data_IF_647219860299
#
_entry.id   IF_647219860299
#
_cell.length_a   1.000
_cell.length_b   1.000
_cell.length_c   1.000
_cell.angle_alpha   90.00
_cell.angle_beta   90.00
_cell.angle_gamma   90.00
#
_symmetry.space_group_name_H-M   'P 1'
#
loop_
_entity.id
_entity.type
_entity.pdbx_description
1 polymer ?
#
# COMPACT_ATOMS: atom_id res chain seq x y z
N UNK A 1 5.53 4.75 7.65
CA UNK A 1 5.74 4.78 6.04
C UNK A 1 5.85 5.97 5.80
N UNK A 2 6.29 6.09 4.34
CA UNK A 2 6.32 7.52 3.66
C UNK A 2 6.21 7.53 2.74
N UNK A 3 4.34 8.59 2.74
CA UNK A 3 3.93 8.23 1.06
C UNK A 3 4.39 9.80 0.64
N UNK A 4 4.73 9.97 -0.72
CA UNK A 4 4.96 11.18 -0.94
C UNK A 4 3.78 11.55 -2.29
N UNK A 5 2.93 12.34 -2.11
CA UNK A 5 1.93 12.84 -3.20
C UNK A 5 2.56 13.98 -4.14
N UNK A 6 2.29 13.79 -5.36
CA UNK A 6 2.84 15.07 -6.35
C UNK A 6 1.46 16.20 -6.03
N UNK A 7 2.58 17.13 -5.58
CA UNK A 7 1.38 18.20 -5.58
C UNK A 7 1.02 19.11 -7.08
N UNK A 8 -0.38 19.89 -6.56
CA UNK A 8 -0.58 20.45 -7.91
C UNK A 8 0.11 21.62 -8.64
N UNK A 9 1.48 21.46 -8.51
CA UNK A 9 2.51 21.83 -9.52
C UNK A 9 3.12 21.35 -9.71
N UNK A 10 4.08 21.06 -11.24
CA UNK A 10 5.30 19.83 -11.14
C UNK A 10 6.54 19.99 -10.83
N UNK A 11 6.71 20.75 -9.53
CA UNK A 11 7.39 21.23 -8.97
C UNK A 11 7.18 21.19 -7.25
N UNK A 12 5.83 21.37 -6.78
CA UNK A 12 5.67 20.58 -5.24
C UNK A 12 5.32 19.21 -4.80
N UNK A 13 5.96 18.63 -4.06
CA UNK A 13 5.74 17.62 -3.73
C UNK A 13 5.57 17.74 -2.35
N UNK A 14 4.53 16.70 -1.88
CA UNK A 14 4.08 17.02 0.09
C UNK A 14 4.06 15.54 0.34
N UNK A 15 5.45 15.21 1.67
CA UNK A 15 5.37 14.39 2.12
C UNK A 15 4.49 13.64 3.41
N UNK A 16 4.01 12.91 3.54
CA UNK A 16 3.03 12.33 4.46
C UNK A 16 3.90 11.20 4.86
N UNK A 17 3.92 11.30 6.37
CA UNK A 17 4.89 10.56 7.34
C UNK A 17 3.29 9.98 8.38
N UNK A 18 3.17 8.68 7.98
CA UNK A 18 1.82 7.77 9.34
C UNK A 18 2.60 6.69 9.68
N UNK A 19 2.64 6.46 11.07
CA UNK A 19 2.71 5.68 11.50
C UNK A 19 1.32 4.44 11.13
N UNK A 20 2.28 3.19 11.24
CA UNK A 20 1.32 1.91 10.88
C UNK A 20 0.79 1.46 11.83
N UNK A 21 -0.52 1.96 12.37
CA UNK A 21 -1.12 1.39 14.06
C UNK A 21 -2.61 -0.03 13.83
N UNK A 22 -2.45 -0.67 14.42
CA UNK A 22 -3.78 -1.60 14.76
C UNK A 22 -4.46 -1.13 15.48
N UNK A 23 -5.43 -0.55 15.45
CA UNK A 23 -6.60 -0.02 16.31
C UNK A 23 -5.55 1.46 16.40
N UNK A 24 -5.40 1.36 18.19
CA UNK A 24 -4.31 2.78 19.14
C UNK A 24 -3.19 2.53 19.28
N UNK A 25 -2.98 1.24 18.95
CA UNK A 25 -1.74 0.55 19.02
C UNK A 25 -0.66 0.81 17.72
N UNK A 26 0.02 1.37 18.08
CA UNK A 26 1.88 1.48 16.79
C UNK A 26 2.13 -0.36 16.49
N UNK A 27 1.55 -0.79 15.42
CA UNK A 27 1.93 -2.22 14.72
C UNK A 27 3.67 -2.17 14.90
N UNK A 28 4.01 -3.12 15.86
CA UNK A 28 5.69 -3.43 15.73
C UNK A 28 5.88 -4.06 14.25
N UNK A 29 7.24 -3.58 13.66
CA UNK A 29 7.76 -3.95 12.66
C UNK A 29 8.15 -5.54 12.30
N UNK A 30 7.98 -6.25 13.15
CA UNK A 30 7.88 -7.63 13.14
C UNK A 30 6.81 -8.26 12.43
N UNK A 31 5.79 -7.72 13.35
CA UNK A 31 4.33 -8.00 13.18
C UNK A 31 3.96 -7.79 11.28
N UNK A 32 4.54 -6.72 11.12
CA UNK A 32 4.06 -6.11 10.06
C UNK A 32 4.44 -6.58 8.85
N UNK A 33 6.24 -6.82 9.23
CA UNK A 33 6.89 -7.72 8.34
C UNK A 33 6.30 -9.70 8.17
N UNK A 34 5.68 -9.90 9.15
CA UNK A 34 4.83 -11.12 8.96
C UNK A 34 3.94 -11.25 8.38
N UNK A 35 2.85 -10.28 8.33
CA UNK A 35 1.51 -10.17 7.65
C UNK A 35 1.95 -9.57 6.14
N UNK A 36 2.91 -8.96 6.00
CA UNK A 36 3.38 -8.69 4.54
C UNK A 36 3.94 -10.23 3.86
N UNK A 37 4.82 -11.26 4.67
CA UNK A 37 5.20 -11.93 4.14
C UNK A 37 3.92 -13.02 4.10
N UNK A 38 3.25 -13.60 5.12
CA UNK A 38 2.13 -14.12 4.06
C UNK A 38 1.26 -13.44 3.15
N UNK A 39 1.09 -12.42 3.04
CA UNK A 39 0.17 -12.09 2.02
C UNK A 39 1.17 -12.55 0.40
N UNK A 40 2.46 -11.96 0.30
CA UNK A 40 3.48 -12.37 -0.62
C UNK A 40 3.38 -13.72 -0.73
N UNK A 41 3.01 -14.90 0.20
CA UNK A 41 3.51 -16.36 -0.03
C UNK A 41 1.66 -16.43 -0.51
N UNK A 42 0.79 -16.28 0.05
CA UNK A 42 -0.72 -16.22 -0.54
C UNK A 42 -0.84 -16.15 -2.24
N UNK A 43 -0.37 -14.67 -2.65
CA UNK A 43 -0.66 -14.29 -4.17
C UNK A 43 0.36 -15.47 -4.87
N UNK A 44 1.97 -16.15 -4.12
CA UNK A 44 2.18 -17.15 -5.02
C UNK A 44 1.45 -18.43 -5.06
N UNK A 45 0.91 -18.33 -4.33
CA UNK A 45 0.38 -19.96 -3.88
C UNK A 45 -1.40 -19.91 -4.48
N UNK A 46 -1.79 -18.92 -4.43
CA UNK A 46 -3.46 -18.60 -5.63
C UNK A 46 -2.92 -18.46 -7.00
N UNK A 47 -1.88 -18.05 -7.20
CA UNK A 47 -1.94 -18.14 -8.75
C UNK A 47 -1.13 -19.43 -9.49
N UNK A 48 -1.19 -20.40 -8.25
CA UNK A 48 -0.50 -22.33 -8.81
C UNK A 48 -1.78 -23.11 -8.90
N UNK A 49 -2.43 -22.61 -7.90
CA UNK A 49 -3.75 -23.24 -7.08
C UNK A 49 -5.28 -22.93 -8.32
N UNK A 50 -5.17 -21.81 -8.88
CA UNK A 50 -6.63 -21.87 -9.65
C UNK A 50 -7.58 -21.41 -9.10
N UNK A 51 -7.10 -20.85 -7.70
CA UNK A 51 -8.54 -21.19 -6.95
C UNK A 51 -9.04 -19.30 -6.72
N UNK A 52 -10.68 -19.36 -6.26
CA UNK A 52 -10.66 -17.62 -5.93
C UNK A 52 -9.76 -17.19 -5.15
N UNK A 53 -9.02 -16.23 -5.39
CA UNK A 53 -7.80 -15.53 -4.51
C UNK A 53 -8.58 -14.36 -3.51
N UNK A 54 -8.23 -15.28 -1.93
CA UNK A 54 -8.46 -14.90 -1.32
C UNK A 54 -7.79 -12.89 -1.09
N UNK A 55 -8.86 -12.50 -0.36
CA UNK A 55 -8.12 -10.53 -1.23
C UNK A 55 -8.03 -10.40 0.40
N UNK A 56 -8.48 -10.85 1.18
CA UNK A 56 -8.63 -10.29 2.78
C UNK A 56 -7.15 -9.80 3.17
N UNK A 57 -5.79 -10.81 3.20
CA UNK A 57 -4.70 -10.31 3.36
C UNK A 57 -3.91 -8.78 2.76
N UNK A 58 -4.73 -9.01 1.64
CA UNK A 58 -4.95 -7.69 0.69
C UNK A 58 -5.14 -6.65 1.05
N UNK A 59 -6.16 -6.64 1.73
CA UNK A 59 -7.60 -5.68 2.06
C UNK A 59 -6.95 -5.07 3.77
N UNK A 60 -6.42 -6.52 4.34
CA UNK A 60 -5.78 -6.24 5.74
C UNK A 60 -4.94 -4.64 5.56
N UNK A 61 -3.84 -5.05 4.73
CA UNK A 61 -2.79 -4.38 4.25
C UNK A 61 -3.07 -3.31 3.73
N UNK A 62 -4.36 -2.83 2.84
CA UNK A 62 -4.64 -1.96 2.25
C UNK A 62 -5.28 -0.61 3.39
N UNK A 63 -6.14 -1.47 4.60
CA UNK A 63 -6.22 -0.53 6.06
C UNK A 63 -5.38 -0.47 6.26
N UNK A 64 -4.14 -1.40 6.56
CA UNK A 64 -3.33 -0.27 7.47
C UNK A 64 -2.28 0.44 6.93
N UNK A 65 -2.17 0.68 5.49
CA UNK A 65 -0.97 1.12 4.59
C UNK A 65 -1.84 2.58 3.67
N UNK A 66 -2.87 2.51 3.16
CA UNK A 66 -3.60 3.46 2.37
C UNK A 66 -4.43 3.93 2.74
N UNK A 67 -5.54 3.32 3.71
CA UNK A 67 -6.64 4.00 4.06
C UNK A 67 -6.39 5.24 4.93
N UNK A 68 -5.36 5.47 5.73
CA UNK A 68 -5.21 6.33 6.40
C UNK A 68 -4.76 7.72 5.50
N UNK A 69 -4.50 7.74 4.21
CA UNK A 69 -4.09 8.59 3.34
C UNK A 69 -5.96 9.26 2.75
N UNK A 70 -6.75 8.00 2.44
CA UNK A 70 -7.87 7.91 1.31
C UNK A 70 -8.18 9.59 1.72
N UNK A 71 -8.55 9.99 2.52
CA UNK A 71 -9.10 11.46 2.78
C UNK A 71 -8.61 12.75 2.22
N UNK A 72 -7.31 12.26 1.77
CA UNK A 72 -6.45 13.54 1.42
C UNK A 72 -6.45 13.25 -0.07
N UNK A 73 -6.18 12.15 -0.44
CA UNK A 73 -6.52 11.31 -2.00
C UNK A 73 -7.43 12.06 -2.41
N UNK A 74 -8.09 11.80 -2.10
CA UNK A 74 -10.19 11.81 -2.69
C UNK A 74 -10.14 13.56 -2.21
N UNK A 75 -9.57 14.25 -1.43
CA UNK A 75 -9.79 15.73 -1.06
C UNK A 75 -8.62 16.41 -2.36
N UNK A 76 -7.48 16.22 -2.89
CA UNK A 76 -6.88 16.33 -3.78
C UNK A 76 -6.62 16.17 -5.24
N UNK A 77 -7.73 14.94 -5.24
CA UNK A 77 -8.08 14.17 -6.44
C UNK A 77 -6.46 13.68 -7.26
N UNK A 78 -5.44 13.19 -5.94
CA UNK A 78 -4.17 12.48 -6.22
C UNK A 78 -4.43 11.20 -7.26
N UNK A 79 -3.76 11.36 -8.43
CA UNK A 79 -4.07 9.59 -9.30
C UNK A 79 -2.67 9.09 -9.75
N UNK A 80 -1.80 9.82 -9.17
CA UNK A 80 -0.44 8.87 -8.57
C UNK A 80 0.29 9.49 -7.76
N UNK A 81 0.80 7.65 -7.08
CA UNK A 81 0.87 7.56 -5.31
C UNK A 81 2.52 7.13 -5.80
N UNK A 82 3.68 7.56 -5.12
CA UNK A 82 4.92 7.51 -5.24
C UNK A 82 5.21 6.94 -3.76
N UNK A 83 5.58 5.12 -4.06
CA UNK A 83 5.85 4.70 -2.42
C UNK A 83 7.71 4.65 -2.47
N UNK A 84 7.66 5.18 -1.18
CA UNK A 84 9.64 5.56 -0.99
C UNK A 84 9.68 4.31 0.09
N UNK A 85 9.83 2.92 -0.47
CA UNK A 85 9.52 2.13 0.68
C UNK A 85 11.17 1.71 0.73
N UNK A 86 11.68 1.35 2.08
CA UNK A 86 12.47 0.86 2.41
C UNK A 86 12.68 -0.13 3.34
N UNK A 87 13.74 -0.86 3.44
CA UNK A 87 14.30 -2.51 4.50
C UNK A 87 12.88 -3.49 3.94
N UNK A 88 12.13 -4.33 4.45
CA UNK A 88 11.42 -5.41 4.27
C UNK A 88 9.97 -4.77 3.71
N UNK A 89 9.70 -3.51 4.08
CA UNK A 89 8.51 -2.72 3.16
C UNK A 89 8.50 -3.30 1.67
N UNK A 90 10.24 -3.09 0.98
CA UNK A 90 10.48 -3.65 -0.20
C UNK A 90 9.42 -4.49 -1.01
N UNK A 91 9.13 -5.62 0.05
CA UNK A 91 8.60 -6.83 -0.43
C UNK A 91 7.45 -6.85 -0.70
N UNK A 92 6.52 -5.26 -0.11
CA UNK A 92 4.94 -4.99 -0.27
C UNK A 92 4.63 -5.50 -2.00
N UNK A 93 3.62 -6.18 -2.49
CA UNK A 93 2.94 -5.95 -3.75
C UNK A 93 1.92 -5.08 -3.70
N UNK A 94 2.13 -3.80 -3.71
CA UNK A 94 1.47 -2.32 -3.21
C UNK A 94 0.35 -2.20 -4.45
N UNK A 95 0.67 -3.10 -5.54
CA UNK A 95 -0.90 -2.95 -6.66
C UNK A 95 -1.84 -4.33 -6.40
N UNK A 96 -1.89 -5.03 -5.77
CA UNK A 96 -2.52 -5.75 -5.09
C UNK A 96 -3.09 -5.79 -4.11
N UNK A 97 -3.09 -5.02 -3.07
CA UNK A 97 -3.64 -4.25 -2.21
C UNK A 97 -4.94 -4.03 -2.57
N UNK A 98 -5.72 -4.32 -1.75
CA UNK A 98 -7.54 -4.36 -2.22
C UNK A 98 -8.35 -3.87 -1.04
N UNK A 99 -9.05 -2.54 -2.08
CA UNK A 99 -10.00 -2.05 -1.20
C UNK A 99 -11.27 -2.91 -1.20
N UNK A 100 -11.25 -3.29 0.31
CA UNK A 100 -12.64 -4.00 -0.04
C UNK A 100 -14.14 -3.22 0.17
N UNK A 101 -14.36 -1.97 0.50
CA UNK A 101 -14.87 -1.28 0.30
C UNK A 101 -15.75 -0.38 -1.11
N UNK A 102 -14.89 -0.63 -1.80
CA UNK A 102 -15.19 0.10 -3.33
C UNK A 102 -14.92 -1.48 -4.53
N UNK A 103 -14.20 -3.04 -4.01
CA UNK A 103 -13.78 -3.68 -4.53
C UNK A 103 -12.73 -3.59 -5.58
N UNK A 104 -11.95 -3.02 -5.31
CA UNK A 104 -10.90 -2.67 -5.95
C UNK A 104 -9.36 -2.88 -6.16
N UNK A 105 -8.18 -2.98 -6.78
CA UNK A 105 -7.01 -3.17 -6.65
C UNK A 105 -6.62 -1.83 -6.71
N UNK A 106 -6.04 -1.66 -6.13
CA UNK A 106 -4.89 -0.03 -5.37
C UNK A 106 -4.73 0.21 -7.37
N UNK A 107 -3.75 -0.89 -7.97
CA UNK A 107 -3.51 -0.23 -9.24
C UNK A 107 -4.94 -0.17 -10.42
N UNK A 108 -5.89 -0.44 -9.46
CA UNK A 108 -7.06 -0.50 -10.81
C UNK A 108 -7.22 1.49 -10.13
N UNK A 109 -7.16 2.25 -9.23
CA UNK A 109 -8.04 3.56 -9.15
C UNK A 109 -6.33 4.39 -9.10
N UNK A 110 -5.57 4.00 -9.40
CA UNK A 110 -4.01 5.04 -9.67
C UNK A 110 -2.95 4.60 -10.09
N UNK A 111 -2.41 5.34 -11.00
CA UNK A 111 -1.12 5.70 -11.73
C UNK A 111 0.33 5.19 -10.71
N UNK A 112 0.84 3.76 -10.31
CA UNK A 112 1.81 3.94 -9.45
C UNK A 112 3.12 3.69 -10.14
N UNK A 113 3.64 4.68 -9.54
CA UNK A 113 5.59 4.58 -10.43
C UNK A 113 6.00 4.25 -8.75
N UNK A 114 6.77 3.03 -8.53
CA UNK A 114 7.68 2.88 -7.87
C UNK A 114 8.63 3.42 -8.27
N UNK A 115 9.79 4.29 -7.35
CA UNK A 115 10.88 5.01 -7.49
C UNK A 115 12.05 3.71 -7.04
N UNK A 116 12.63 3.45 -7.84
CA UNK A 116 13.61 2.88 -7.45
C UNK A 116 14.83 3.89 -6.81
N UNK A 117 15.72 3.58 -5.73
CA UNK A 117 16.40 4.47 -4.73
C UNK A 117 17.71 4.17 -5.66
N UNK A 118 18.18 5.57 -5.49
CA UNK A 118 19.65 5.86 -6.48
C UNK A 118 20.66 5.60 -5.14
N UNK A 119 21.15 4.83 -5.36
CA UNK A 119 22.54 4.21 -4.84
C UNK A 119 23.53 5.22 -4.74
#
# INVERSE_FOLDING_TARGET
>A
MLLSLPGKSEQSTETQIKWVKSGDKILKGEELQKKIKTFRDSLIIGQRELEDFDNTLGSELYDLMIRPFDDKLNQEKIKTLIFVQDGFLRSIPMTALYDAKTKEYLIQNMRSQQLPVLD
#
